data_IF_539157247124
#
_entry.id   IF_539157247124
#
_cell.length_a   1.000
_cell.length_b   1.000
_cell.length_c   1.000
_cell.angle_alpha   90.00
_cell.angle_beta   90.00
_cell.angle_gamma   90.00
#
_symmetry.space_group_name_H-M   'P 1'
#
loop_
_entity.id
_entity.type
_entity.pdbx_description
1 polymer ?
#
# COMPACT_ATOMS: atom_id res chain seq x y z
N UNK A 1 0.84 6.89 -10.41
CA UNK A 1 0.15 7.75 -9.77
C UNK A 1 1.06 8.59 -8.54
N UNK A 2 1.65 7.81 -8.14
CA UNK A 2 2.75 8.72 -6.86
C UNK A 2 3.62 9.75 -7.74
N UNK A 3 4.67 9.34 -8.57
CA UNK A 3 5.30 9.89 -9.50
C UNK A 3 4.51 11.05 -10.08
N UNK A 4 3.46 10.83 -10.54
CA UNK A 4 2.30 12.33 -11.50
C UNK A 4 1.68 13.08 -10.20
N UNK A 5 1.72 12.73 -8.98
CA UNK A 5 0.96 13.66 -7.99
C UNK A 5 2.64 14.30 -7.68
N UNK A 6 3.65 13.54 -7.73
CA UNK A 6 5.06 14.74 -7.55
C UNK A 6 5.43 15.84 -8.30
N UNK A 7 4.95 15.22 -9.44
CA UNK A 7 5.90 16.27 -10.77
C UNK A 7 4.71 17.13 -11.43
N UNK A 8 3.12 16.56 -11.67
CA UNK A 8 2.72 16.75 -12.04
C UNK A 8 0.94 17.45 -11.40
N UNK A 9 1.25 17.78 -10.14
CA UNK A 9 0.54 18.04 -9.08
C UNK A 9 -1.09 18.99 -9.99
N UNK A 10 -0.11 19.92 -10.39
CA UNK A 10 -1.25 21.05 -10.94
C UNK A 10 -2.22 19.94 -12.28
N UNK A 11 -2.19 19.52 -13.18
CA UNK A 11 -2.65 18.61 -14.39
C UNK A 11 -3.17 17.52 -13.48
N UNK A 12 -2.96 16.93 -12.17
CA UNK A 12 -4.09 15.95 -11.51
C UNK A 12 -5.05 16.59 -11.09
N UNK A 13 -4.91 17.49 -10.34
CA UNK A 13 -5.84 18.85 -9.42
C UNK A 13 -7.22 19.10 -10.22
N UNK A 14 -6.61 19.73 -11.68
CA UNK A 14 -7.35 19.90 -12.63
C UNK A 14 -8.39 18.86 -12.64
N UNK A 15 -7.80 17.73 -13.54
CA UNK A 15 -8.52 16.78 -13.62
C UNK A 15 -9.47 16.20 -12.66
N UNK A 16 -9.23 16.36 -11.46
CA UNK A 16 -10.28 16.26 -10.21
C UNK A 16 -11.05 16.97 -10.22
N UNK A 17 -10.32 18.35 -10.27
CA UNK A 17 -11.76 19.56 -9.74
C UNK A 17 -12.86 19.72 -9.91
N UNK A 18 -13.68 19.15 -11.31
CA UNK A 18 -14.67 19.02 -11.42
C UNK A 18 -15.58 17.49 -11.26
N UNK A 19 -14.90 16.58 -11.01
CA UNK A 19 -15.77 15.52 -9.87
C UNK A 19 -16.31 15.30 -9.11
N UNK A 20 -17.48 15.12 -9.19
CA UNK A 20 -18.12 14.64 -8.41
C UNK A 20 -18.44 13.26 -7.76
N UNK A 21 -18.83 13.13 -6.78
CA UNK A 21 -18.94 11.73 -6.37
C UNK A 21 -20.15 10.98 -7.09
N UNK A 22 -20.14 10.23 -7.50
CA UNK A 22 -21.52 9.96 -8.29
C UNK A 22 -21.14 8.15 -8.18
N UNK A 23 -22.17 7.77 -8.24
CA UNK A 23 -21.68 6.03 -8.85
C UNK A 23 -21.53 5.32 -9.95
N UNK A 24 -22.37 6.63 -11.02
CA UNK A 24 -21.89 6.49 -12.55
C UNK A 24 -20.56 6.68 -13.07
N UNK A 25 -20.04 7.95 -12.94
CA UNK A 25 -18.79 8.32 -13.01
C UNK A 25 -17.54 7.32 -11.90
N UNK A 26 -18.13 6.82 -11.13
CA UNK A 26 -17.31 5.58 -10.43
C UNK A 26 -17.31 4.42 -11.53
N UNK A 27 -18.10 3.78 -11.76
CA UNK A 27 -18.03 2.57 -12.55
C UNK A 27 -17.52 2.63 -14.11
N UNK A 28 -17.86 3.92 -14.76
CA UNK A 28 -17.08 4.60 -15.78
C UNK A 28 -14.99 4.90 -15.87
N UNK A 29 -14.99 5.41 -14.70
CA UNK A 29 -13.60 5.59 -14.39
C UNK A 29 -13.19 4.24 -14.07
N UNK A 30 -14.00 3.40 -13.11
CA UNK A 30 -13.09 2.10 -12.85
C UNK A 30 -12.54 1.32 -14.47
N UNK A 31 -13.91 1.27 -15.36
CA UNK A 31 -13.94 0.71 -16.44
C UNK A 31 -12.68 1.07 -17.72
N UNK A 32 -12.59 2.28 -17.07
CA UNK A 32 -11.69 2.88 -18.16
C UNK A 32 -9.96 2.78 -17.10
N UNK A 33 -9.96 2.44 -16.26
CA UNK A 33 -8.17 1.93 -15.52
C UNK A 33 -7.47 1.50 -15.86
N UNK A 34 -7.89 0.44 -17.21
CA UNK A 34 -7.08 -0.79 -18.06
C UNK A 34 -7.38 0.11 -19.67
N UNK A 35 -7.78 0.76 -20.06
CA UNK A 35 -7.96 1.66 -21.38
C UNK A 35 -6.76 2.08 -21.82
N UNK A 36 -6.35 1.64 -23.03
CA UNK A 36 -5.34 2.28 -23.71
C UNK A 36 -6.07 3.32 -24.42
N UNK A 37 -4.96 4.57 -24.50
CA UNK A 37 -4.98 6.08 -24.88
C UNK A 37 -5.35 6.94 -24.11
N UNK A 38 -5.50 6.80 -22.54
CA UNK A 38 -5.39 7.64 -21.70
C UNK A 38 -4.00 8.11 -21.37
N UNK A 39 -3.56 9.30 -21.19
CA UNK A 39 -2.34 10.02 -20.35
C UNK A 39 -2.11 9.49 -18.76
N UNK A 40 -0.99 9.87 -18.83
CA UNK A 40 -0.78 9.18 -17.10
C UNK A 40 -1.20 10.03 -15.88
N UNK A 41 -1.55 11.05 -16.38
CA UNK A 41 -2.19 12.38 -15.54
C UNK A 41 -3.88 12.11 -15.23
N UNK A 42 -4.51 11.42 -16.87
CA UNK A 42 -5.63 10.89 -16.86
C UNK A 42 -5.96 9.38 -16.22
N UNK A 43 -5.12 8.44 -16.36
CA UNK A 43 -5.13 7.51 -15.34
C UNK A 43 -5.02 7.61 -13.79
N UNK A 44 -3.74 8.48 -13.88
CA UNK A 44 -3.75 8.68 -12.16
C UNK A 44 -4.84 9.57 -11.47
N UNK A 45 -5.90 10.15 -12.19
CA UNK A 45 -7.43 10.57 -11.83
C UNK A 45 -8.25 9.68 -11.54
N UNK A 46 -8.31 9.01 -12.70
CA UNK A 46 -9.16 8.31 -12.14
C UNK A 46 -9.15 6.80 -11.09
N UNK A 47 -7.52 6.55 -11.23
CA UNK A 47 -7.01 5.46 -10.27
C UNK A 47 -7.79 6.42 -9.22
N UNK A 48 -7.26 7.35 -8.78
CA UNK A 48 -7.48 8.48 -7.06
C UNK A 48 -8.80 8.35 -7.57
N UNK A 49 -9.61 8.74 -8.35
CA UNK A 49 -11.24 9.02 -7.99
C UNK A 49 -11.61 7.66 -7.48
N UNK A 50 -11.48 6.46 -8.25
CA UNK A 50 -11.81 5.22 -7.51
C UNK A 50 -11.46 4.77 -6.44
N UNK A 51 -10.51 5.32 -6.27
CA UNK A 51 -9.71 4.42 -4.96
C UNK A 51 -11.01 5.16 -3.50
N UNK A 52 -10.54 6.90 -3.62
CA UNK A 52 -11.44 7.46 -2.87
C UNK A 52 -12.98 7.48 -2.61
N UNK A 53 -14.05 6.93 -3.87
CA UNK A 53 -15.27 6.80 -3.45
C UNK A 53 -15.39 5.38 -3.82
N UNK A 54 -14.58 4.43 -3.48
CA UNK A 54 -14.75 3.11 -2.88
C UNK A 54 -14.65 2.75 -1.96
N UNK A 55 -15.36 1.43 -1.30
CA UNK A 55 -16.38 1.50 0.25
C UNK A 55 -14.83 0.42 0.48
N UNK A 56 -14.07 0.87 1.96
CA UNK A 56 -12.57 0.59 2.21
C UNK A 56 -11.79 0.45 1.57
N UNK A 57 -11.87 1.15 0.46
CA UNK A 57 -10.86 1.48 -0.45
C UNK A 57 -10.60 0.07 -1.47
N UNK A 58 -11.48 -0.96 -1.90
CA UNK A 58 -11.54 -1.87 -2.21
C UNK A 58 -11.63 -2.07 -3.59
N UNK A 59 -11.65 -0.82 -4.27
CA UNK A 59 -11.77 -0.62 -6.17
C UNK A 59 -12.92 -0.93 -6.49
N UNK A 60 -13.82 -1.73 -5.93
CA UNK A 60 -15.03 -2.87 -6.67
C UNK A 60 -16.17 -2.20 -6.12
N UNK A 61 -16.51 -1.64 -5.56
CA UNK A 61 -17.72 -1.26 -4.22
C UNK A 61 -17.83 0.60 -4.33
N UNK A 62 -19.02 1.12 -4.68
CA UNK A 62 -19.42 2.40 -4.64
C UNK A 62 -19.45 2.70 -3.43
N UNK A 63 -18.44 3.70 -2.62
CA UNK A 63 -18.66 3.88 -1.19
C UNK A 63 -20.06 4.77 -1.07
N UNK A 64 -21.24 4.55 -0.56
CA UNK A 64 -22.21 5.63 -0.45
C UNK A 64 -22.26 6.13 1.33
N UNK A 65 -20.92 6.53 1.95
CA UNK A 65 -21.12 7.58 2.80
C UNK A 65 -19.37 8.00 2.68
N UNK A 66 -19.00 8.94 2.84
CA UNK A 66 -17.72 9.69 3.21
C UNK A 66 -17.79 11.53 2.68
N UNK A 67 -17.24 11.97 2.93
CA UNK A 67 -16.98 13.55 3.06
C UNK A 67 -16.44 13.58 1.21
N UNK A 68 -16.91 12.44 0.30
CA UNK A 68 -16.54 12.72 -0.84
C UNK A 68 -14.72 12.82 -1.44
N UNK A 69 -14.70 13.51 -2.83
CA UNK A 69 -13.53 13.20 -3.90
C UNK A 69 -12.68 14.65 -3.10
N UNK A 70 -14.00 16.05 -3.08
CA UNK A 70 -13.30 17.42 -2.67
C UNK A 70 -12.27 16.96 -1.46
N UNK A 71 -12.53 17.10 -0.39
CA UNK A 71 -11.55 17.08 0.72
C UNK A 71 -10.39 16.52 0.56
N UNK A 72 -10.20 15.43 -0.27
CA UNK A 72 -8.75 14.78 -0.66
C UNK A 72 -7.97 15.37 -2.13
N UNK A 73 -8.75 16.18 -2.69
CA UNK A 73 -8.04 17.13 -3.67
C UNK A 73 -7.40 18.44 -3.00
N UNK A 74 -7.65 18.84 -2.11
CA UNK A 74 -7.06 19.90 -0.89
C UNK A 74 -5.60 19.83 -0.23
N UNK A 75 -5.87 17.85 0.05
CA UNK A 75 -4.33 17.81 0.56
C UNK A 75 -3.25 17.30 -0.06
N UNK A 76 -3.74 17.32 -1.87
CA UNK A 76 -2.62 17.20 -3.00
C UNK A 76 -1.47 18.07 -2.60
N UNK A 77 -1.42 19.14 -2.09
CA UNK A 77 -0.87 20.49 -2.68
C UNK A 77 0.60 19.58 -0.87
N UNK A 78 0.00 19.16 -0.32
CA UNK A 78 0.81 18.97 1.41
C UNK A 78 1.12 17.56 0.96
N UNK A 79 0.66 16.78 0.36
CA UNK A 79 1.22 15.21 -0.38
C UNK A 79 2.50 15.29 -0.88
N UNK A 80 2.32 16.53 -2.00
CA UNK A 80 3.33 16.25 -3.13
C UNK A 80 4.71 17.58 -2.14
N UNK A 81 4.74 18.40 -1.56
CA UNK A 81 5.61 19.23 -0.59
C UNK A 81 6.33 17.70 0.15
N UNK A 82 5.45 16.83 0.64
CA UNK A 82 5.99 15.73 1.70
C UNK A 82 6.97 14.78 0.82
N UNK A 83 6.78 14.50 -0.81
CA UNK A 83 6.56 14.02 -1.82
C UNK A 83 8.33 14.10 -2.39
N UNK A 84 8.44 15.47 -1.71
CA UNK A 84 9.97 16.11 -2.55
C UNK A 84 10.92 15.44 -2.66
N UNK A 85 11.36 15.24 -1.41
CA UNK A 85 12.81 14.35 -1.06
C UNK A 85 12.75 12.94 -0.49
N UNK A 86 11.28 12.33 -1.64
CA UNK A 86 11.23 10.82 -1.73
C UNK A 86 11.87 10.23 -3.08
N UNK A 87 11.96 9.44 -3.33
CA UNK A 87 12.31 8.34 -4.11
C UNK A 87 11.38 7.27 -4.23
N UNK A 88 10.89 7.66 -5.27
CA UNK A 88 9.58 6.42 -5.67
C UNK A 88 10.18 5.56 -6.55
N UNK A 89 10.28 3.87 -6.22
CA UNK A 89 10.59 2.63 -7.03
C UNK A 89 9.40 1.92 -7.33
N UNK A 90 9.12 1.32 -8.49
CA UNK A 90 8.16 0.21 -8.43
C UNK A 90 9.35 -1.06 -9.40
N UNK A 91 9.69 -1.58 -8.13
CA UNK A 91 10.88 -2.63 -8.65
C UNK A 91 10.60 -3.49 -7.37
N UNK A 92 11.28 -5.00 -7.86
CA UNK A 92 11.50 -6.02 -7.06
C UNK A 92 11.98 -5.46 -5.38
N UNK A 93 11.67 -6.09 -4.50
CA UNK A 93 12.79 -5.96 -3.26
C UNK A 93 14.16 -6.26 -2.81
N UNK A 94 14.01 -7.35 -3.85
CA UNK A 94 15.68 -7.70 -3.54
C UNK A 94 16.32 -6.88 -4.15
N UNK A 95 16.70 -6.09 -5.23
CA UNK A 95 17.33 -4.92 -6.13
C UNK A 95 16.85 -3.69 -5.33
N UNK A 96 15.80 -3.27 -4.08
CA UNK A 96 16.01 -2.06 -3.66
C UNK A 96 16.73 -2.38 -2.58
N UNK A 97 16.41 -3.67 -1.29
CA UNK A 97 17.29 -3.68 -0.41
C UNK A 97 18.79 -3.67 -0.65
N UNK A 98 19.28 -4.43 -1.81
CA UNK A 98 20.71 -4.17 -2.30
C UNK A 98 21.23 -3.02 -2.42
N UNK A 99 20.26 -1.96 -3.11
CA UNK A 99 20.88 -0.70 -3.62
C UNK A 99 20.88 0.19 -2.38
N UNK A 100 20.33 0.29 -1.34
CA UNK A 100 19.90 1.14 0.19
C UNK A 100 20.35 -0.04 1.24
N UNK A 101 20.76 -1.16 0.90
CA UNK A 101 21.97 -1.01 2.39
C UNK A 101 22.76 -0.45 2.59
N UNK A 102 22.55 0.17 4.05
CA UNK A 102 23.81 0.68 4.09
C UNK A 102 23.34 0.51 6.23
N UNK A 103 24.77 0.56 6.71
CA UNK A 103 24.76 0.62 8.35
C UNK A 103 23.50 1.63 9.19
N UNK A 104 23.66 2.54 8.45
CA UNK A 104 22.53 3.88 8.63
C UNK A 104 20.88 3.58 8.35
N UNK A 105 20.81 2.36 7.44
CA UNK A 105 19.87 2.78 6.78
C UNK A 105 18.34 1.79 7.73
N UNK A 106 17.31 2.40 7.63
CA UNK A 106 16.50 1.75 8.49
C UNK A 106 15.08 1.25 6.88
N UNK A 107 14.96 -0.18 7.18
CA UNK A 107 14.17 -0.98 5.93
C UNK A 107 12.40 -1.21 6.86
N UNK A 108 11.28 -0.35 6.37
CA UNK A 108 10.16 -0.42 7.16
C UNK A 108 9.66 -1.85 5.96
N UNK A 109 9.29 -2.83 6.50
CA UNK A 109 8.20 -4.00 5.31
C UNK A 109 7.53 -4.38 5.44
N UNK A 110 6.52 -4.12 4.84
CA UNK A 110 5.10 -4.80 4.54
C UNK A 110 4.76 -5.55 3.56
N UNK A 111 5.06 -6.87 3.57
CA UNK A 111 4.77 -7.65 2.38
C UNK A 111 3.44 -7.76 2.63
N UNK A 112 2.95 -8.76 1.47
CA UNK A 112 1.44 -9.52 1.51
C UNK A 112 1.75 -10.49 2.66
N UNK A 113 0.56 -10.77 3.45
CA UNK A 113 0.73 -11.50 4.63
C UNK A 113 0.67 -13.01 4.12
N UNK A 114 0.84 -14.03 4.77
CA UNK A 114 1.21 -15.50 4.50
C UNK A 114 -0.90 -15.72 4.49
N UNK A 115 -1.34 -16.61 3.30
CA UNK A 115 -2.72 -16.77 3.06
C UNK A 115 -3.62 -15.57 2.58
N UNK A 116 -2.93 -14.51 2.59
CA UNK A 116 -3.81 -13.45 2.13
C UNK A 116 -2.75 -13.17 0.71
N UNK A 117 -2.35 -13.52 0.23
CA UNK A 117 -1.59 -13.23 -1.10
C UNK A 117 -2.35 -13.34 -2.14
N UNK A 118 -3.79 -13.99 -2.54
CA UNK A 118 -4.83 -13.53 -3.38
C UNK A 118 -5.37 -12.00 -3.72
N UNK A 119 -5.45 -11.39 -2.66
CA UNK A 119 -5.75 -10.05 -2.45
C UNK A 119 -5.13 -9.06 -3.14
N UNK A 120 -3.60 -8.73 -3.78
CA UNK A 120 -2.51 -8.38 -3.76
C UNK A 120 -2.88 -8.70 -5.71
N UNK A 121 -2.41 -7.55 -6.52
CA UNK A 121 -1.90 -7.90 -7.72
C UNK A 121 -0.26 -8.26 -8.00
N UNK A 122 -0.23 -9.61 -8.74
CA UNK A 122 1.07 -9.91 -8.17
C UNK A 122 1.22 -11.38 -8.14
N UNK A 123 2.23 -12.32 -7.95
CA UNK A 123 3.11 -13.41 -7.28
C UNK A 123 3.54 -13.58 -6.21
N UNK A 124 3.07 -12.72 -4.88
CA UNK A 124 3.83 -13.15 -3.58
C UNK A 124 3.45 -14.35 -3.71
N UNK A 125 4.37 -15.50 -3.48
CA UNK A 125 4.19 -16.77 -2.52
C UNK A 125 5.31 -17.32 -1.50
N UNK A 126 5.10 -18.67 -1.16
CA UNK A 126 6.02 -18.99 0.15
C UNK A 126 7.61 -18.60 -0.61
N UNK A 127 7.85 -18.43 -1.91
CA UNK A 127 9.27 -18.86 -2.16
C UNK A 127 9.96 -17.50 -1.79
N UNK A 128 9.04 -16.66 -2.21
CA UNK A 128 9.38 -14.91 -1.81
C UNK A 128 9.66 -14.31 -0.44
N UNK A 129 8.80 -15.67 0.24
CA UNK A 129 8.96 -15.43 1.98
C UNK A 129 10.27 -15.61 2.47
N UNK A 130 10.81 -17.03 1.55
CA UNK A 130 12.07 -17.40 2.54
C UNK A 130 13.30 -16.35 1.39
N UNK A 131 12.82 -15.95 0.54
CA UNK A 131 13.98 -14.87 -0.16
C UNK A 131 13.85 -13.56 0.35
N UNK A 132 12.58 -13.08 0.69
CA UNK A 132 12.77 -12.24 1.58
C UNK A 132 13.57 -12.48 2.80
N UNK A 133 13.51 -13.21 3.57
CA UNK A 133 13.89 -13.87 5.14
C UNK A 133 15.63 -13.70 4.53
N UNK A 134 15.84 -14.33 3.80
CA UNK A 134 17.33 -14.55 3.02
C UNK A 134 18.09 -13.38 3.25
N UNK A 135 17.18 -12.34 2.43
CA UNK A 135 18.02 -10.93 1.84
C UNK A 135 18.01 -10.19 3.30
N UNK A 136 17.35 -10.25 3.92
CA UNK A 136 17.07 -9.29 5.56
C UNK A 136 18.12 -10.24 6.31
N UNK A 137 18.44 -11.73 5.97
CA UNK A 137 19.34 -11.82 7.29
C UNK A 137 21.19 -11.09 6.27
N UNK A 138 21.24 -11.23 5.50
CA UNK A 138 22.46 -10.36 4.94
C UNK A 138 22.59 -8.71 5.15
N UNK A 139 21.48 -7.76 5.77
CA UNK A 139 21.26 -7.00 5.47
C UNK A 139 22.59 -5.93 6.46
N UNK A 140 22.96 -5.54 6.19
CA UNK A 140 23.99 -4.42 7.29
C UNK A 140 23.02 -3.01 8.30
N UNK A 141 21.63 -2.60 7.25
CA UNK A 141 21.34 -1.71 8.32
C UNK A 141 20.01 -2.62 8.93
N UNK A 142 19.28 -1.91 9.60
CA UNK A 142 18.30 -2.37 10.54
C UNK A 142 16.66 -2.32 9.45
N UNK A 143 15.91 -3.28 10.18
CA UNK A 143 14.54 -3.33 9.69
C UNK A 143 13.74 -3.50 10.80
N UNK A 144 12.44 -3.26 10.54
CA UNK A 144 11.35 -3.45 10.85
C UNK A 144 10.67 -4.29 9.92
N UNK A 145 9.72 -4.88 9.98
CA UNK A 145 8.76 -6.12 9.57
C UNK A 145 7.66 -6.50 9.81
N UNK A 146 6.57 -6.09 9.53
CA UNK A 146 5.27 -6.66 9.77
C UNK A 146 4.95 -7.74 9.26
N UNK A 147 3.72 -8.55 9.97
CA UNK A 147 3.49 -10.10 9.80
C UNK A 147 2.07 -10.63 9.96
N UNK A 148 1.25 -11.34 9.94
CA UNK A 148 0.18 -12.15 10.59
C UNK A 148 1.13 -12.85 11.55
N UNK A 149 0.54 -13.28 12.66
CA UNK A 149 0.86 -14.01 13.23
C UNK A 149 0.61 -15.40 12.74
N UNK A 150 1.35 -16.27 11.93
CA UNK A 150 1.76 -17.74 11.42
C UNK A 150 3.03 -18.58 11.90
N UNK A 151 3.07 -19.34 12.37
CA UNK A 151 4.22 -20.14 12.77
C UNK A 151 4.97 -20.65 11.86
N UNK A 152 4.85 -21.00 10.82
CA UNK A 152 6.05 -20.59 9.52
C UNK A 152 6.72 -19.19 9.29
N UNK A 153 6.10 -18.30 9.62
CA UNK A 153 6.68 -16.62 9.56
C UNK A 153 7.59 -16.98 11.24
N UNK A 154 7.09 -17.16 11.90
CA UNK A 154 8.06 -17.09 13.66
C UNK A 154 9.32 -18.32 13.11
N UNK A 155 9.40 -19.44 12.82
CA UNK A 155 10.39 -20.64 12.39
C UNK A 155 11.49 -19.31 11.75
N UNK A 156 11.31 -18.81 10.37
CA UNK A 156 12.12 -17.80 9.74
C UNK A 156 12.96 -17.11 10.49
N UNK A 157 12.49 -16.77 11.21
CA UNK A 157 12.94 -15.42 11.86
C UNK A 157 13.43 -15.25 13.34
N UNK A 158 12.96 -16.52 14.19
CA UNK A 158 13.38 -17.08 15.86
C UNK A 158 14.41 -16.67 16.04
N UNK A 159 15.21 -17.20 15.75
CA UNK A 159 16.87 -17.37 15.96
C UNK A 159 17.60 -16.12 15.46
N UNK A 160 17.25 -15.80 15.79
CA UNK A 160 18.22 -14.18 14.42
C UNK A 160 17.11 -12.67 14.51
N UNK A 161 16.34 -12.55 15.18
CA UNK A 161 15.55 -11.38 15.36
C UNK A 161 14.37 -11.60 16.16
N UNK A 162 14.63 -10.24 17.06
CA UNK A 162 13.29 -10.38 18.08
C UNK A 162 11.67 -10.20 17.08
N UNK A 163 11.03 -10.83 18.23
CA UNK A 163 9.61 -10.96 17.45
C UNK A 163 8.54 -10.33 18.62
N UNK A 164 7.92 -9.25 18.46
CA UNK A 164 7.04 -8.77 19.23
C UNK A 164 5.39 -8.84 18.82
N UNK A 165 4.85 -10.32 19.76
CA UNK A 165 3.16 -9.85 19.26
C UNK A 165 2.41 -8.67 19.68
N UNK A 166 1.41 -8.30 18.53
CA UNK A 166 0.92 -7.35 18.76
C UNK A 166 -0.42 -7.55 18.19
N UNK A 167 -1.87 -7.15 17.99
CA UNK A 167 -3.30 -7.37 17.78
C UNK A 167 -3.58 -5.99 17.33
N UNK A 168 -4.28 -6.19 15.96
CA UNK A 168 -4.99 -4.92 16.05
C UNK A 168 -6.48 -5.25 15.71
N UNK A 169 -7.20 -4.03 15.60
CA UNK A 169 -8.34 -4.43 15.34
C UNK A 169 -9.22 -4.83 14.00
N UNK A 170 -9.94 -5.54 14.00
CA UNK A 170 -10.80 -5.47 12.42
C UNK A 170 -11.64 -4.30 12.06
N UNK A 171 -11.26 -3.12 11.43
CA UNK A 171 -11.70 -2.38 10.99
C UNK A 171 -13.02 -1.78 9.57
N UNK A 172 -12.85 -3.54 9.41
CA UNK A 172 -13.59 -3.38 8.15
C UNK A 172 -14.92 -4.37 8.68
N UNK A 173 -15.18 -5.05 9.64
CA UNK A 173 -15.88 -5.71 10.20
C UNK A 173 -17.44 -4.59 9.55
N UNK A 174 -18.25 -4.93 9.26
CA UNK A 174 -19.88 -3.79 9.59
C UNK A 174 -20.32 -4.07 10.72
N UNK A 175 -21.50 -2.60 11.16
CA UNK A 175 -21.89 -2.41 12.49
C UNK A 175 -22.49 -4.15 12.55
N UNK A 176 -22.06 -4.40 13.60
CA UNK A 176 -22.89 -5.83 14.37
C UNK A 176 -22.02 -7.03 14.20
N UNK A 177 -20.92 -7.05 13.86
CA UNK A 177 -20.22 -8.17 13.65
C UNK A 177 -18.95 -8.14 15.39
N UNK A 178 -18.70 -9.14 15.94
CA UNK A 178 -18.13 -9.33 17.22
C UNK A 178 -16.85 -8.56 16.76
N UNK A 179 -16.37 -7.83 17.33
CA UNK A 179 -15.01 -7.40 16.92
C UNK A 179 -13.69 -8.74 17.10
N UNK A 180 -13.39 -8.53 16.10
CA UNK A 180 -12.39 -9.85 15.85
C UNK A 180 -10.97 -8.72 15.97
N UNK A 181 -10.06 -9.55 16.58
CA UNK A 181 -8.40 -9.06 16.91
C UNK A 181 -7.74 -9.60 15.51
N UNK A 182 -7.72 -8.66 14.73
CA UNK A 182 -6.38 -9.45 13.54
C UNK A 182 -5.03 -9.61 14.65
N UNK A 183 -4.35 -10.66 14.52
CA UNK A 183 -3.09 -10.99 15.49
C UNK A 183 -1.75 -10.82 14.28
N UNK A 184 -1.09 -10.09 14.55
CA UNK A 184 0.38 -9.41 13.79
C UNK A 184 1.59 -9.64 15.07
N UNK A 185 2.53 -9.31 14.20
CA UNK A 185 3.91 -9.80 14.70
C UNK A 185 4.61 -8.41 14.02
N UNK A 186 5.40 -8.03 15.04
CA UNK A 186 6.40 -6.98 14.58
C UNK A 186 7.89 -7.95 14.50
N UNK A 187 8.89 -7.81 13.35
CA UNK A 187 10.10 -8.61 13.74
C UNK A 187 11.36 -7.36 13.52
N UNK A 188 12.22 -7.67 13.90
CA UNK A 188 13.13 -6.65 13.71
C UNK A 188 14.13 -7.04 14.49
N UNK A 189 15.69 -6.44 13.65
CA UNK A 189 17.49 -7.13 13.76
C UNK A 189 17.75 -6.20 14.67
N UNK A 190 17.37 -5.60 15.48
CA UNK A 190 17.66 -4.48 16.58
C UNK A 190 17.08 -4.76 17.75
#
# INVERSE_FOLDING_TARGET
CSSDLKYHRAALQEELEWLVSAREIFFAAMAQLHTDGLTDIQRAARFFYVLKNSFGNNQKTFATSGNGIGCSVDYLEQVQLRLRGVKIENRDFEPILKTYDRPDALFYLDPPYLGTEKNYEGTFGWKDHLRLAANLKELKGRFVLSYNDDPRIRELYCDWCDIKATARRETLSGVGKNQSFFKEIIIRNY
#
